data_IF_948020453105
#
_entry.id   IF_948020453105
#
_cell.length_a   1.000
_cell.length_b   1.000
_cell.length_c   1.000
_cell.angle_alpha   90.00
_cell.angle_beta   90.00
_cell.angle_gamma   90.00
#
_symmetry.space_group_name_H-M   'P 1'
#
loop_
_entity.id
_entity.type
_entity.pdbx_description
1 polymer ?
#
# COMPACT_ATOMS: atom_id res chain seq x y z
N UNK A 1 1.85 -33.02 -18.57
CA UNK A 1 0.39 -32.94 -17.47
C UNK A 1 0.63 -31.60 -17.17
N UNK A 2 -0.48 -30.60 -17.91
CA UNK A 2 -0.13 -29.53 -17.44
C UNK A 2 -1.06 -28.49 -16.19
N UNK A 3 -0.85 -28.57 -14.52
CA UNK A 3 -1.94 -28.68 -13.74
C UNK A 3 -2.72 -27.70 -13.57
N UNK A 4 -4.10 -27.93 -13.56
CA UNK A 4 -4.57 -26.94 -14.47
C UNK A 4 -5.04 -26.09 -13.04
N UNK A 5 -4.43 -24.70 -13.13
CA UNK A 5 -4.73 -23.16 -12.22
C UNK A 5 -5.78 -23.40 -11.30
N UNK A 6 -7.10 -23.51 -11.59
CA UNK A 6 -8.25 -23.39 -10.54
C UNK A 6 -7.93 -24.80 -9.53
N UNK A 7 -7.38 -25.74 -9.48
CA UNK A 7 -7.21 -26.55 -8.03
C UNK A 7 -6.35 -26.42 -7.32
N UNK A 8 -5.51 -25.15 -7.17
CA UNK A 8 -4.83 -24.62 -6.09
C UNK A 8 -6.15 -23.69 -5.59
N UNK A 9 -6.19 -24.42 -3.99
CA UNK A 9 -6.96 -23.35 -3.05
C UNK A 9 -5.84 -22.61 -2.51
N UNK A 10 -4.78 -21.81 -3.08
CA UNK A 10 -3.51 -20.75 -2.46
C UNK A 10 -2.85 -22.17 -1.85
N UNK A 11 -1.41 -21.98 -1.60
CA UNK A 11 -0.49 -22.62 -0.61
C UNK A 11 -1.22 -21.72 0.94
N UNK A 12 -1.31 -22.58 1.61
CA UNK A 12 -1.89 -22.31 2.80
C UNK A 12 -1.08 -21.33 3.62
N UNK A 13 0.21 -20.21 3.23
CA UNK A 13 1.05 -19.64 4.36
C UNK A 13 1.47 -18.61 3.55
N UNK A 14 0.65 -17.48 3.62
CA UNK A 14 0.86 -16.27 3.80
C UNK A 14 -0.61 -15.36 3.83
N UNK A 15 -1.30 -14.56 4.72
CA UNK A 15 -1.91 -13.78 4.72
C UNK A 15 -1.67 -12.47 4.29
N UNK A 16 -2.16 -12.41 2.99
CA UNK A 16 -1.97 -11.06 1.67
C UNK A 16 -3.01 -10.25 3.09
N UNK A 17 -2.61 -9.03 3.42
CA UNK A 17 -3.28 -8.16 3.42
C UNK A 17 -4.54 -8.20 3.03
N UNK A 18 -5.60 -8.39 3.59
CA UNK A 18 -6.92 -8.27 2.33
C UNK A 18 -7.09 -6.42 1.67
N UNK A 19 -7.67 -6.75 0.54
CA UNK A 19 -7.33 -5.33 -0.31
C UNK A 19 -7.83 -4.38 0.51
N UNK A 20 -9.15 -4.00 1.31
CA UNK A 20 -9.69 -3.22 2.54
C UNK A 20 -8.21 -2.58 3.89
N UNK A 21 -7.58 -3.64 4.39
CA UNK A 21 -6.53 -2.96 5.10
C UNK A 21 -5.23 -2.29 4.10
N UNK A 22 -4.81 -2.77 2.75
CA UNK A 22 -3.72 -2.03 2.21
C UNK A 22 -4.23 -0.81 1.69
N UNK A 23 -5.75 -0.78 1.44
CA UNK A 23 -6.38 0.86 1.25
C UNK A 23 -6.20 1.94 2.27
N UNK A 24 -6.89 1.22 3.49
CA UNK A 24 -6.55 1.72 4.52
C UNK A 24 -5.10 2.34 4.82
N UNK A 25 -4.33 1.50 5.30
CA UNK A 25 -3.04 1.98 5.37
C UNK A 25 -2.09 3.08 4.63
N UNK A 26 -2.96 3.10 3.28
CA UNK A 26 -2.38 4.09 2.32
C UNK A 26 -3.16 5.25 2.59
N UNK A 27 -4.33 5.53 3.05
CA UNK A 27 -4.67 6.55 3.22
C UNK A 27 -4.26 6.73 4.70
N UNK A 28 -3.33 6.62 5.58
CA UNK A 28 -3.40 6.56 7.00
C UNK A 28 -2.13 7.32 6.50
N UNK A 29 -1.09 6.75 5.32
CA UNK A 29 -0.14 7.20 5.24
C UNK A 29 -0.17 8.95 4.94
N UNK A 30 -1.10 8.63 4.08
CA UNK A 30 -1.29 10.17 2.91
C UNK A 30 -1.67 10.99 3.79
N UNK A 31 -2.59 10.37 4.73
CA UNK A 31 -3.07 11.41 6.03
C UNK A 31 -1.57 12.17 6.89
N UNK A 32 -0.54 11.26 7.54
CA UNK A 32 0.65 11.56 8.02
C UNK A 32 0.86 12.52 7.09
N UNK A 33 1.72 12.30 5.97
CA UNK A 33 2.03 13.02 4.81
C UNK A 33 1.58 14.29 4.40
N UNK A 34 -0.01 14.95 4.55
CA UNK A 34 -0.80 16.22 4.66
C UNK A 34 -0.54 16.87 5.79
N UNK A 35 -0.49 15.95 7.27
CA UNK A 35 -0.02 16.89 8.43
C UNK A 35 1.61 17.68 8.30
N UNK A 36 2.13 16.74 7.86
CA UNK A 36 3.78 17.37 7.29
C UNK A 36 3.55 18.11 6.13
N UNK A 37 2.55 18.84 5.50
CA UNK A 37 2.63 19.70 4.48
C UNK A 37 2.57 19.43 3.06
N UNK A 38 2.44 18.16 2.74
CA UNK A 38 2.12 18.03 1.34
C UNK A 38 0.99 18.35 1.01
N UNK A 39 0.58 18.66 -0.04
CA UNK A 39 -0.62 19.14 -0.98
C UNK A 39 -0.98 17.64 -1.50
N UNK A 40 -2.73 18.00 -1.66
CA UNK A 40 -3.74 16.56 -2.11
C UNK A 40 -2.95 16.27 -3.34
N UNK A 41 -3.13 17.19 -4.27
CA UNK A 41 -2.80 17.36 -5.72
C UNK A 41 -1.25 16.21 -5.52
N UNK A 42 -0.51 16.19 -4.90
CA UNK A 42 1.02 15.69 -5.12
C UNK A 42 0.73 14.66 -4.94
N UNK A 43 0.16 14.35 -3.51
CA UNK A 43 -0.33 12.65 -3.08
C UNK A 43 -1.23 12.04 -4.11
N UNK A 44 -1.99 12.72 -5.37
CA UNK A 44 -2.79 11.80 -5.73
C UNK A 44 -1.82 11.25 -6.95
N UNK A 45 -0.56 11.82 -7.52
CA UNK A 45 0.33 11.35 -8.45
C UNK A 45 1.53 10.73 -7.80
N UNK A 46 1.44 10.47 -6.66
CA UNK A 46 2.58 9.90 -6.08
C UNK A 46 2.06 8.28 -5.76
N UNK A 47 3.20 7.35 -6.36
CA UNK A 47 3.11 5.95 -5.91
C UNK A 47 3.47 5.42 -4.69
N UNK A 48 3.37 4.01 -4.19
CA UNK A 48 3.72 3.57 -3.10
C UNK A 48 4.95 3.72 -2.74
N UNK A 49 5.98 3.89 -3.14
CA UNK A 49 7.52 4.03 -3.15
C UNK A 49 7.46 4.86 -2.95
N UNK A 50 7.42 6.28 -3.36
CA UNK A 50 7.70 7.61 -3.19
C UNK A 50 6.71 7.67 -1.69
N UNK A 51 5.63 7.26 -1.39
CA UNK A 51 4.98 7.36 -0.02
C UNK A 51 5.92 7.64 0.99
N UNK A 52 6.21 6.03 1.16
CA UNK A 52 7.54 5.32 1.59
C UNK A 52 8.81 6.10 1.78
N UNK A 53 9.17 6.53 1.19
CA UNK A 53 10.09 7.09 1.03
C UNK A 53 10.14 8.78 1.15
N UNK A 54 9.04 9.59 0.72
CA UNK A 54 8.35 10.68 1.78
C UNK A 54 8.43 10.52 3.36
N UNK A 55 7.81 9.50 4.12
CA UNK A 55 7.54 9.46 5.41
C UNK A 55 8.88 9.20 5.75
N UNK A 56 9.69 8.30 4.95
CA UNK A 56 11.18 8.15 5.79
C UNK A 56 11.79 9.34 5.78
N UNK A 57 11.96 10.51 4.91
CA UNK A 57 12.50 11.93 5.13
C UNK A 57 11.93 12.59 5.98
N UNK A 58 10.83 12.90 6.17
CA UNK A 58 10.04 13.61 7.03
C UNK A 58 10.02 12.94 8.45
N UNK A 59 9.97 11.76 8.73
CA UNK A 59 10.08 11.46 9.93
C UNK A 59 8.59 11.46 10.78
N UNK A 60 7.42 11.24 9.63
CA UNK A 60 6.21 10.97 9.91
C UNK A 60 5.56 9.77 10.27
#
# INVERSE_FOLDING_TARGET
MRIRRAMRKKPLRRPVKKPRLKRRRILEQKKRLVEVGYTEEKLVHMNTKAIRDAIRKTGA
#
